data_IF_526168701222
#
_entry.id   IF_526168701222
#
_cell.length_a   1.000
_cell.length_b   1.000
_cell.length_c   1.000
_cell.angle_alpha   90.00
_cell.angle_beta   90.00
_cell.angle_gamma   90.00
#
_symmetry.space_group_name_H-M   'P 1'
#
loop_
_entity.id
_entity.type
_entity.pdbx_description
1 polymer ?
#
# COMPACT_ATOMS: atom_id res chain seq x y z
N UNK A 1 2.32 -5.53 0.50
CA UNK A 1 3.48 -5.32 1.45
C UNK A 1 3.49 -4.97 2.67
N UNK A 2 3.84 -5.88 3.84
CA UNK A 2 3.64 -5.08 5.59
C UNK A 2 5.24 -4.85 5.74
N UNK A 3 5.45 -3.69 6.11
CA UNK A 3 6.52 -2.61 6.47
C UNK A 3 6.29 -2.65 8.14
N UNK A 4 7.24 -3.02 8.39
CA UNK A 4 7.62 -3.51 9.86
C UNK A 4 8.57 -2.28 10.40
N UNK A 5 8.47 -1.55 10.64
CA UNK A 5 9.28 -0.11 11.11
C UNK A 5 9.29 0.32 12.44
N UNK A 6 9.48 2.01 12.75
CA UNK A 6 9.18 2.63 13.86
C UNK A 6 8.50 3.92 13.56
N UNK A 7 8.43 5.14 14.57
CA UNK A 7 7.70 6.01 14.81
C UNK A 7 9.06 7.18 14.46
N UNK A 8 10.13 6.58 13.40
CA UNK A 8 10.86 7.76 13.11
C UNK A 8 11.73 7.63 12.00
N UNK A 9 10.75 6.78 11.26
CA UNK A 9 10.54 6.58 9.67
C UNK A 9 9.25 6.32 8.90
N UNK A 10 9.42 6.82 7.93
CA UNK A 10 8.66 6.95 6.65
C UNK A 10 8.36 5.47 5.98
N UNK A 11 6.94 5.78 5.54
CA UNK A 11 6.61 4.81 4.18
C UNK A 11 6.04 5.34 2.85
N UNK A 12 6.69 5.83 2.12
CA UNK A 12 6.24 6.18 1.28
C UNK A 12 6.26 5.48 -0.08
N UNK A 13 5.09 5.21 -0.83
CA UNK A 13 4.98 4.65 -1.73
C UNK A 13 5.55 5.43 -3.41
N UNK A 14 5.62 5.14 -4.57
CA UNK A 14 6.04 5.57 -5.56
C UNK A 14 5.90 5.02 -6.70
N UNK A 15 5.25 5.66 -7.78
CA UNK A 15 5.27 5.36 -9.29
C UNK A 15 5.86 6.18 -10.16
N UNK A 16 6.82 7.08 -9.67
CA UNK A 16 7.72 7.62 -10.21
C UNK A 16 9.11 7.78 -9.84
N UNK A 17 9.58 7.25 -10.82
CA UNK A 17 11.34 7.33 -10.77
C UNK A 17 12.21 8.02 -10.00
N UNK A 18 11.71 9.46 -10.23
CA UNK A 18 12.62 10.66 -10.24
C UNK A 18 12.39 10.59 -8.60
N UNK A 19 11.62 10.51 -8.10
CA UNK A 19 11.41 10.91 -6.86
C UNK A 19 12.13 9.73 -5.96
N UNK A 20 11.43 8.71 -6.21
CA UNK A 20 12.76 7.83 -6.02
C UNK A 20 13.95 7.63 -6.23
N UNK A 21 14.55 8.03 -6.54
CA UNK A 21 15.98 8.30 -7.39
C UNK A 21 16.62 9.50 -6.35
N UNK A 22 16.04 10.85 -6.48
CA UNK A 22 16.48 11.97 -5.37
C UNK A 22 15.80 11.83 -4.02
N UNK A 23 15.51 10.93 -3.88
CA UNK A 23 14.91 10.62 -2.19
C UNK A 23 14.20 11.80 -1.71
N UNK A 24 13.39 12.56 -2.56
CA UNK A 24 12.53 13.84 -2.27
C UNK A 24 11.52 13.63 -3.52
N UNK A 25 10.32 14.01 -2.28
CA UNK A 25 8.83 13.32 -2.50
C UNK A 25 8.18 14.86 -2.22
N UNK A 26 9.09 16.28 -2.11
CA UNK A 26 8.63 17.65 -1.78
C UNK A 26 7.39 18.27 -2.77
N UNK A 27 7.77 17.50 -4.51
CA UNK A 27 7.00 17.92 -5.55
C UNK A 27 6.15 16.91 -6.26
N UNK A 28 5.86 15.62 -5.55
CA UNK A 28 5.18 14.09 -5.64
C UNK A 28 3.87 14.80 -5.90
N UNK A 29 3.10 14.20 -6.75
CA UNK A 29 1.49 14.47 -7.25
C UNK A 29 0.77 13.29 -6.44
N UNK A 30 -0.55 13.91 -5.58
CA UNK A 30 -1.13 13.08 -4.81
C UNK A 30 -1.73 11.80 -5.53
N UNK A 31 -1.29 11.45 -6.40
CA UNK A 31 -1.94 10.01 -7.46
C UNK A 31 -0.99 9.44 -8.08
N UNK A 32 0.30 9.70 -7.94
CA UNK A 32 1.35 8.82 -8.45
C UNK A 32 2.15 8.51 -6.84
N UNK A 33 2.56 8.83 -6.07
CA UNK A 33 2.63 9.31 -4.40
C UNK A 33 2.57 9.26 -3.31
N UNK A 34 1.98 8.34 -2.47
CA UNK A 34 1.57 7.67 -0.94
C UNK A 34 1.99 7.97 0.12
N UNK A 35 1.88 8.85 1.13
CA UNK A 35 2.87 8.07 2.08
C UNK A 35 2.02 7.55 3.52
N UNK A 36 2.34 6.49 3.39
CA UNK A 36 1.24 5.26 4.61
C UNK A 36 1.84 4.94 5.86
N UNK A 37 2.74 5.73 6.32
CA UNK A 37 3.44 5.74 7.76
C UNK A 37 4.50 7.08 7.89
N UNK A 38 4.43 7.93 9.07
CA UNK A 38 4.80 9.07 8.80
C UNK A 38 5.23 9.53 10.52
N UNK A 39 6.45 9.81 10.54
CA UNK A 39 7.41 9.87 12.07
C UNK A 39 5.70 10.57 13.00
N UNK A 40 6.19 10.31 14.25
CA UNK A 40 5.55 10.69 15.20
C UNK A 40 6.46 12.20 15.74
N UNK A 41 6.57 13.51 15.58
CA UNK A 41 7.46 14.64 15.91
C UNK A 41 6.96 14.76 17.74
N UNK A 42 5.83 14.27 17.84
CA UNK A 42 5.46 14.56 19.09
C UNK A 42 6.26 13.12 20.05
N UNK A 43 6.59 12.11 19.56
CA UNK A 43 7.17 10.97 20.57
C UNK A 43 8.35 11.44 21.44
N UNK A 44 8.97 11.13 22.33
CA UNK A 44 9.87 11.12 23.22
C UNK A 44 10.61 9.97 23.56
N UNK A 45 9.64 8.88 22.73
CA UNK A 45 10.09 7.24 22.54
C UNK A 45 10.03 6.83 21.14
N UNK A 46 11.28 6.09 20.78
CA UNK A 46 10.92 5.30 19.42
C UNK A 46 9.80 4.07 19.89
N UNK A 47 8.83 3.85 18.90
CA UNK A 47 8.73 2.52 19.05
C UNK A 47 8.15 1.97 17.87
N UNK A 48 7.39 0.56 18.02
CA UNK A 48 7.49 -0.37 16.49
C UNK A 48 6.44 -0.21 15.75
N UNK A 49 6.45 0.35 14.65
CA UNK A 49 5.11 0.48 13.86
C UNK A 49 5.11 -0.62 12.71
N UNK A 50 4.09 -0.98 12.20
CA UNK A 50 3.94 -2.07 11.10
C UNK A 50 2.80 -1.36 10.10
N UNK A 51 2.38 -1.26 9.24
CA UNK A 51 1.78 -0.82 7.95
C UNK A 51 1.60 -1.68 6.65
N UNK A 52 0.69 -1.82 6.57
CA UNK A 52 0.16 -2.93 5.15
C UNK A 52 -0.01 -1.77 4.16
N UNK A 53 0.82 -1.86 3.24
CA UNK A 53 0.57 -1.25 1.63
C UNK A 53 0.15 -1.97 0.67
N UNK A 54 -1.26 -1.62 -0.09
CA UNK A 54 -1.88 -2.40 -1.13
C UNK A 54 -1.14 -2.54 -2.13
N UNK A 55 -1.12 -3.61 -3.41
CA UNK A 55 -0.31 -3.15 -4.62
C UNK A 55 -1.16 -2.95 -5.45
N UNK A 56 -1.64 -2.07 -5.83
CA UNK A 56 -3.02 -1.50 -6.98
C UNK A 56 -2.61 -1.05 -8.45
N UNK A 57 -1.26 -1.18 -8.63
CA UNK A 57 -1.03 -0.60 -10.18
C UNK A 57 0.24 -1.74 -10.71
N UNK A 58 -0.27 -2.52 -11.55
CA UNK A 58 0.89 -3.20 -12.44
C UNK A 58 1.59 -2.27 -12.91
N UNK A 59 3.25 -2.67 -12.48
CA UNK A 59 4.46 -2.07 -13.14
C UNK A 59 5.57 -1.91 -11.87
N UNK A 60 6.88 -1.26 -12.13
CA UNK A 60 7.80 -0.72 -11.00
C UNK A 60 6.85 0.10 -9.93
N UNK A 61 7.05 -0.19 -9.01
CA UNK A 61 7.19 0.29 -8.11
C UNK A 61 7.93 0.77 -6.78
N UNK A 62 7.82 2.10 -6.18
CA UNK A 62 8.64 2.03 -5.71
C UNK A 62 8.63 2.66 -3.84
N UNK A 63 9.72 2.52 -2.96
CA UNK A 63 9.37 2.53 -1.76
C UNK A 63 11.00 3.21 -0.85
N UNK A 64 10.27 3.86 -0.37
CA UNK A 64 11.78 4.46 0.81
C UNK A 64 10.75 5.37 1.81
N UNK A 65 12.17 5.36 2.48
CA UNK A 65 11.77 7.28 3.23
C UNK A 65 12.05 8.32 3.48
N UNK A 66 11.33 8.85 3.22
CA UNK A 66 11.77 10.39 3.14
C UNK A 66 11.72 11.44 4.45
N UNK A 67 12.10 10.43 5.66
CA UNK A 67 12.33 10.88 6.57
C UNK A 67 13.73 11.47 6.54
N UNK A 68 14.05 13.06 7.88
CA UNK A 68 15.27 13.04 7.91
C UNK A 68 15.78 13.53 6.41
N UNK A 69 14.87 14.71 5.44
CA UNK A 69 15.70 15.18 4.33
C UNK A 69 16.02 14.13 3.37
N UNK A 70 15.20 12.73 3.27
CA UNK A 70 15.77 11.74 2.14
C UNK A 70 16.89 11.23 2.85
N UNK A 71 17.57 11.08 3.97
CA UNK A 71 18.84 10.61 3.94
C UNK A 71 18.59 9.56 4.37
N UNK A 72 17.96 8.69 5.04
CA UNK A 72 17.47 7.20 4.95
C UNK A 72 17.21 6.32 3.85
N UNK A 73 16.33 7.30 3.01
CA UNK A 73 16.13 6.77 1.68
C UNK A 73 18.01 6.67 0.87
N UNK A 74 18.56 7.56 0.91
CA UNK A 74 19.92 7.84 0.42
C UNK A 74 21.17 7.37 0.97
N UNK A 75 20.90 6.65 2.29
CA UNK A 75 21.54 5.33 2.92
C UNK A 75 21.19 3.94 2.26
N UNK A 76 19.83 3.73 2.08
CA UNK A 76 20.07 2.54 1.74
C UNK A 76 18.57 2.34 1.78
N UNK A 77 17.70 2.61 2.37
CA UNK A 77 16.21 2.55 3.55
C UNK A 77 15.34 2.52 2.09
N UNK A 78 15.51 2.20 1.15
CA UNK A 78 14.84 2.32 -0.52
C UNK A 78 14.73 0.60 -1.14
N UNK A 79 13.87 0.57 -1.76
CA UNK A 79 13.27 -0.82 -2.43
C UNK A 79 12.76 -0.68 -3.95
N UNK A 80 12.53 -1.08 -4.82
CA UNK A 80 11.89 -1.33 -5.78
C UNK A 80 11.10 -2.31 -6.38
N UNK A 81 10.12 -2.64 -6.56
CA UNK A 81 9.29 -4.03 -7.15
C UNK A 81 8.41 -4.20 -8.81
N UNK A 82 8.63 -5.06 -8.94
CA UNK A 82 7.56 -5.07 -10.27
C UNK A 82 6.51 -5.94 -9.97
N UNK A 83 5.44 -5.18 -9.82
CA UNK A 83 3.98 -5.24 -9.39
C UNK A 83 3.16 -6.02 -10.75
N UNK A 84 3.21 -7.49 -10.48
CA UNK A 84 2.41 -8.29 -11.80
C UNK A 84 0.98 -8.69 -11.41
N UNK A 85 0.18 -9.68 -12.49
CA UNK A 85 -0.96 -10.16 -11.92
C UNK A 85 -0.37 -11.21 -11.54
N UNK A 86 -1.61 -11.70 -10.17
CA UNK A 86 -1.22 -13.00 -9.40
C UNK A 86 -1.89 -13.97 -10.28
N UNK A 87 -0.88 -15.34 -9.68
CA UNK A 87 -1.48 -16.45 -11.25
C UNK A 87 -2.88 -17.20 -10.77
N UNK A 88 -3.65 -16.37 -10.17
CA UNK A 88 -5.04 -16.73 -9.80
C UNK A 88 -4.49 -17.96 -8.57
N UNK A 89 -5.90 -18.67 -8.43
CA UNK A 89 -5.69 -20.00 -8.11
C UNK A 89 -5.49 -21.30 -8.63
N UNK A 90 -4.60 -22.28 -7.75
CA UNK A 90 -3.98 -23.69 -8.69
C UNK A 90 -5.05 -23.71 -9.48
N UNK A 91 -4.59 -24.98 -10.32
CA UNK A 91 -5.95 -25.86 -10.59
C UNK A 91 -6.58 -26.58 -10.08
N UNK A 92 -6.23 -27.37 -9.16
CA UNK A 92 -7.00 -27.63 -8.02
C UNK A 92 -8.06 -26.98 -7.19
N UNK A 93 -8.40 -26.27 -7.14
CA UNK A 93 -8.81 -25.20 -6.22
C UNK A 93 -9.82 -23.83 -7.53
N UNK A 94 -9.40 -24.11 -8.97
CA UNK A 94 -10.78 -23.46 -9.60
C UNK A 94 -11.74 -23.92 -9.98
N UNK A 95 -12.03 -25.19 -9.43
CA UNK A 95 -13.58 -25.67 -9.13
C UNK A 95 -13.77 -25.99 -8.03
N UNK A 96 -14.85 -25.14 -7.50
CA UNK A 96 -15.56 -25.54 -5.81
C UNK A 96 -16.01 -27.01 -5.65
N UNK A 97 -15.64 -27.38 -4.45
CA UNK A 97 -15.93 -28.43 -4.46
C UNK A 97 -17.57 -28.83 -3.75
N UNK A 98 -18.29 -29.89 -4.93
CA UNK A 98 -19.84 -30.25 -4.51
C UNK A 98 -20.15 -29.78 -3.35
N UNK A 99 -21.29 -28.66 -3.01
CA UNK A 99 -21.58 -28.49 -2.15
C UNK A 99 -21.31 -27.09 -1.88
N UNK A 100 -20.35 -26.34 -2.01
CA UNK A 100 -19.60 -25.17 -2.30
C UNK A 100 -21.04 -24.43 -2.22
N UNK A 101 -21.32 -23.24 -0.84
CA UNK A 101 -22.25 -22.28 -0.83
C UNK A 101 -22.01 -21.54 -1.86
N UNK A 102 -22.39 -21.02 -2.81
CA UNK A 102 -22.41 -19.69 -4.06
C UNK A 102 -22.13 -18.22 -2.96
N UNK A 103 -21.83 -17.43 -3.84
CA UNK A 103 -22.17 -15.85 -3.05
C UNK A 103 -23.58 -16.09 -2.65
N UNK A 104 -23.87 -15.71 -1.62
CA UNK A 104 -25.06 -14.75 -0.79
C UNK A 104 -25.19 -14.03 -1.80
N UNK A 105 -25.97 -13.81 -2.94
CA UNK A 105 -26.31 -12.67 -3.85
C UNK A 105 -27.10 -11.48 -2.85
N UNK A 106 -26.51 -10.10 -2.58
CA UNK A 106 -26.94 -9.46 -2.38
C UNK A 106 -28.58 -8.99 -2.42
N UNK A 107 -29.23 -9.43 -1.38
CA UNK A 107 -30.62 -9.11 -1.30
C UNK A 107 -31.17 -7.67 -1.55
N UNK A 108 -31.36 -7.39 -2.87
CA UNK A 108 -31.88 -6.27 -3.22
C UNK A 108 -32.66 -5.71 -3.04
N UNK A 109 -32.32 -4.65 -2.17
CA UNK A 109 -33.43 -4.06 -0.42
C UNK A 109 -34.65 -3.39 -1.08
N UNK A 110 -35.77 -3.77 -0.84
CA UNK A 110 -37.05 -3.89 -2.12
C UNK A 110 -37.15 -2.20 -1.54
N UNK A 111 -37.39 -1.68 -2.97
CA UNK A 111 -37.40 -0.08 -3.13
C UNK A 111 -38.47 -0.19 -2.56
N UNK A 112 -38.75 0.60 -0.98
CA UNK A 112 -39.53 1.48 -0.63
C UNK A 112 -39.15 3.06 -0.01
N UNK A 113 -39.64 3.61 -0.96
CA UNK A 113 -39.14 5.19 -0.68
C UNK A 113 -40.79 5.63 -0.67
N UNK A 114 -40.50 6.06 1.44
CA UNK A 114 -41.76 7.12 1.74
C UNK A 114 -41.62 8.00 0.80
N UNK A 115 -43.16 8.41 1.03
CA UNK A 115 -43.53 9.64 -0.01
C UNK A 115 -43.28 10.42 1.80
N UNK A 116 -42.76 11.14 1.28
CA UNK A 116 -42.97 12.60 2.29
C UNK A 116 -42.62 14.01 1.47
#
# INVERSE_FOLDING_TARGET
>A
LVFNTDNNHTVVQTYNSTIYNLCDDSNALDNDTFQYASPDPSASIVHPVSVAVPLLKVGPTYFFSSDYDGEQCENGQRFSINVTYGQGLPPSLRTPPPGAPGPVGQQSGDDTVPET
#
